data_IF_949573037485
#
_entry.id   IF_949573037485
#
_cell.length_a   1.000
_cell.length_b   1.000
_cell.length_c   1.000
_cell.angle_alpha   90.00
_cell.angle_beta   90.00
_cell.angle_gamma   90.00
#
_symmetry.space_group_name_H-M   'P 1'
#
loop_
_entity.id
_entity.type
_entity.pdbx_description
1 polymer ?
#
# COMPACT_ATOMS: atom_id res chain seq x y z
N UNK A 1 -4.68 25.24 -10.72
CA UNK A 1 -5.68 24.41 -11.24
C UNK A 1 -5.84 23.66 -9.88
N UNK A 2 -7.25 23.27 -9.61
CA UNK A 2 -7.67 22.42 -8.12
C UNK A 2 -7.76 21.23 -8.41
N UNK A 3 -6.42 20.18 -7.64
CA UNK A 3 -6.55 18.67 -8.34
C UNK A 3 -7.98 18.27 -7.68
N UNK A 4 -8.87 17.52 -8.59
CA UNK A 4 -9.84 16.64 -8.37
C UNK A 4 -9.61 15.59 -7.53
N UNK A 5 -10.68 14.92 -6.80
CA UNK A 5 -10.14 13.22 -6.34
C UNK A 5 -9.60 12.59 -6.91
N UNK A 6 -10.67 12.50 -8.15
CA UNK A 6 -9.70 11.41 -9.18
C UNK A 6 -8.11 11.41 -9.73
N UNK A 7 -7.56 12.96 -9.68
CA UNK A 7 -6.11 13.37 -10.03
C UNK A 7 -5.70 12.88 -8.87
N UNK A 8 -5.94 12.58 -7.26
CA UNK A 8 -5.26 12.81 -6.44
C UNK A 8 -5.06 10.90 -5.60
N UNK A 9 -6.23 10.15 -6.22
CA UNK A 9 -6.01 8.78 -6.31
C UNK A 9 -5.45 8.43 -6.94
N UNK A 10 -5.09 8.53 -8.66
CA UNK A 10 -4.02 8.47 -9.79
C UNK A 10 -3.00 8.55 -8.93
N UNK A 11 -2.37 10.01 -9.27
CA UNK A 11 -1.39 9.99 -8.34
C UNK A 11 -1.15 9.59 -7.10
N UNK A 12 -1.55 8.82 -5.85
CA UNK A 12 -1.35 7.80 -5.23
C UNK A 12 -1.04 6.61 -5.73
N UNK A 13 -1.85 6.42 -6.32
CA UNK A 13 -1.92 5.02 -6.69
C UNK A 13 0.01 4.87 -7.59
N UNK A 14 0.32 5.90 -8.76
CA UNK A 14 1.16 6.08 -9.38
C UNK A 14 2.57 5.91 -8.40
N UNK A 15 2.50 6.50 -7.13
CA UNK A 15 3.75 7.22 -6.36
C UNK A 15 3.61 5.57 -5.57
N UNK A 16 2.44 5.06 -5.21
CA UNK A 16 3.20 3.29 -4.41
C UNK A 16 3.46 2.36 -5.21
N UNK A 17 3.21 2.41 -7.12
CA UNK A 17 3.07 1.55 -7.81
C UNK A 17 5.13 1.75 -7.90
N UNK A 18 5.35 3.49 -7.81
CA UNK A 18 6.75 3.35 -8.09
C UNK A 18 7.96 3.57 -6.93
N UNK A 19 7.08 3.58 -5.60
CA UNK A 19 7.80 2.87 -4.25
C UNK A 19 8.19 1.43 -4.25
N UNK A 20 6.84 0.70 -4.68
CA UNK A 20 7.30 -0.84 -4.75
C UNK A 20 8.21 -1.63 -6.09
N UNK A 21 8.31 -0.63 -6.58
CA UNK A 21 9.24 -0.90 -8.44
C UNK A 21 10.49 -0.04 -7.21
N UNK A 22 10.96 0.41 -7.05
CA UNK A 22 12.30 1.00 -6.44
C UNK A 22 12.59 0.05 -5.71
N UNK A 23 12.05 -0.27 -4.23
CA UNK A 23 12.32 -1.55 -3.58
C UNK A 23 12.93 -2.81 -4.41
N UNK A 24 11.81 -3.46 -5.55
CA UNK A 24 12.51 -4.78 -6.11
C UNK A 24 13.64 -4.16 -6.67
N UNK A 25 14.11 -3.15 -7.80
CA UNK A 25 15.16 -2.73 -8.07
C UNK A 25 16.60 -2.37 -7.13
N UNK A 26 16.06 -1.82 -6.02
CA UNK A 26 16.85 -2.23 -5.13
C UNK A 26 17.55 -3.77 -4.94
N UNK A 27 16.72 -4.86 -4.29
CA UNK A 27 16.82 -6.17 -4.34
C UNK A 27 17.40 -6.45 -5.11
N UNK A 28 17.34 -6.49 -6.01
CA UNK A 28 17.84 -6.47 -7.50
C UNK A 28 19.63 -6.40 -7.95
N UNK A 29 19.79 -5.10 -7.33
CA UNK A 29 20.79 -4.81 -7.86
C UNK A 29 21.64 -5.34 -6.58
N UNK A 30 21.38 -5.58 -5.48
CA UNK A 30 21.52 -5.79 -4.18
C UNK A 30 22.04 -7.72 -4.10
N UNK A 31 21.43 -8.20 -5.07
CA UNK A 31 21.92 -9.85 -5.49
C UNK A 31 22.50 -9.74 -6.74
N UNK A 32 22.50 -8.43 -7.66
CA UNK A 32 24.24 -8.41 -8.88
C UNK A 32 25.40 -7.87 -7.96
N UNK A 33 25.23 -7.47 -6.82
CA UNK A 33 26.43 -7.46 -5.92
C UNK A 33 27.16 -7.95 -5.15
N UNK A 34 25.92 -9.07 -4.77
CA UNK A 34 26.16 -10.04 -3.69
C UNK A 34 26.41 -11.74 -4.55
N UNK A 35 27.03 -11.55 -5.06
CA UNK A 35 27.50 -13.29 -5.87
C UNK A 35 27.21 -14.47 -5.26
N UNK A 36 27.63 -14.53 -3.82
CA UNK A 36 27.83 -15.02 -2.20
C UNK A 36 26.28 -15.89 -2.49
N UNK A 37 25.58 -15.11 -2.32
CA UNK A 37 24.14 -15.79 -1.55
C UNK A 37 23.08 -14.84 -2.56
N UNK A 38 22.23 -15.96 -3.42
CA UNK A 38 21.11 -16.15 -4.17
C UNK A 38 19.86 -16.00 -3.12
N UNK A 39 19.26 -14.36 -3.10
CA UNK A 39 18.34 -13.89 -2.04
C UNK A 39 17.22 -14.62 -2.67
N UNK A 40 16.67 -14.30 -3.73
CA UNK A 40 15.55 -15.19 -4.50
C UNK A 40 15.62 -16.46 -4.22
N UNK A 41 16.40 -17.49 -3.95
CA UNK A 41 16.30 -19.03 -3.82
C UNK A 41 16.35 -18.91 -2.69
N UNK A 42 17.09 -17.97 -1.43
CA UNK A 42 16.97 -18.23 -0.46
C UNK A 42 15.63 -17.42 0.15
N UNK A 43 15.18 -16.84 0.03
CA UNK A 43 13.37 -16.51 0.18
C UNK A 43 12.73 -17.26 0.34
N UNK A 44 12.95 -18.12 -1.32
CA UNK A 44 12.14 -19.29 -1.59
C UNK A 44 12.32 -20.61 -0.68
N UNK A 45 13.44 -20.97 -0.54
CA UNK A 45 13.60 -22.25 0.58
C UNK A 45 13.42 -21.51 2.00
N UNK A 46 13.56 -20.68 2.87
CA UNK A 46 12.61 -20.19 4.00
C UNK A 46 11.28 -19.65 3.79
N UNK A 47 10.63 -20.14 2.36
CA UNK A 47 9.16 -19.38 3.32
C UNK A 47 8.34 -20.13 4.07
N UNK A 48 8.70 -21.48 4.25
CA UNK A 48 7.81 -21.84 6.02
C UNK A 48 7.86 -21.15 7.20
N UNK A 49 8.87 -19.99 6.92
CA UNK A 49 9.88 -19.47 7.96
C UNK A 49 8.80 -17.55 7.70
N UNK A 50 9.75 -16.61 7.94
CA UNK A 50 8.92 -15.05 8.27
C UNK A 50 9.30 -14.34 6.61
N UNK A 51 9.75 -15.61 5.76
CA UNK A 51 10.07 -15.10 4.25
C UNK A 51 8.19 -15.02 4.16
N UNK A 52 7.53 -15.70 3.78
CA UNK A 52 6.37 -15.77 3.84
C UNK A 52 5.38 -14.39 3.46
N UNK A 53 6.19 -13.68 5.20
CA UNK A 53 5.19 -12.33 5.27
C UNK A 53 5.91 -11.31 4.31
N UNK A 54 6.94 -11.60 3.91
CA UNK A 54 7.61 -10.65 3.12
C UNK A 54 6.96 -10.97 1.51
N UNK A 55 6.98 -12.03 1.25
CA UNK A 55 5.80 -12.09 -0.18
C UNK A 55 4.24 -11.68 -0.11
N UNK A 56 3.94 -11.90 1.00
CA UNK A 56 2.46 -11.46 1.47
C UNK A 56 2.21 -10.30 1.21
N UNK A 57 3.54 -9.42 2.09
CA UNK A 57 3.60 -7.92 2.77
C UNK A 57 3.28 -7.25 0.90
N UNK A 58 4.28 -7.62 -0.19
CA UNK A 58 4.57 -7.08 -1.39
C UNK A 58 3.37 -7.36 -2.07
N UNK A 59 2.29 -8.40 -2.66
CA UNK A 59 1.68 -9.13 -2.94
C UNK A 59 0.02 -7.95 -2.44
N UNK A 60 0.12 -8.14 -0.97
CA UNK A 60 -0.96 -7.18 -0.63
C UNK A 60 -1.03 -5.61 -1.04
N UNK A 61 0.42 -5.25 -1.11
CA UNK A 61 1.05 -3.56 -1.57
C UNK A 61 0.44 -3.55 -2.84
N UNK A 62 0.90 -4.75 -3.63
CA UNK A 62 0.10 -4.71 -5.42
C UNK A 62 -1.46 -4.30 -5.13
N UNK A 63 -2.33 -5.38 -4.52
CA UNK A 63 -3.54 -5.20 -4.45
C UNK A 63 -3.73 -3.83 -3.77
N UNK A 64 -3.43 -3.18 -2.94
CA UNK A 64 -3.78 -2.45 -2.36
C UNK A 64 -3.71 -1.08 -3.93
N UNK A 65 -2.48 -1.03 -4.28
CA UNK A 65 -1.72 -0.13 -5.70
C UNK A 65 -3.24 -0.20 -5.85
N UNK A 66 -3.32 -1.37 -6.99
CA UNK A 66 -4.77 -1.64 -7.68
C UNK A 66 -6.13 -0.97 -7.44
N UNK A 67 -6.47 -1.58 -6.28
CA UNK A 67 -7.38 -1.19 -5.74
C UNK A 67 -7.75 0.47 -5.25
N UNK A 68 -6.36 1.13 -5.09
CA UNK A 68 -6.37 2.70 -5.21
C UNK A 68 -6.96 3.14 -6.56
N UNK A 69 -6.04 3.02 -7.83
CA UNK A 69 -6.29 2.38 -9.12
C UNK A 69 -7.81 2.78 -9.31
N UNK A 70 -8.53 1.60 -9.06
CA UNK A 70 -9.58 1.32 -9.17
C UNK A 70 -10.84 2.21 -8.72
N UNK A 71 -10.74 2.66 -7.53
CA UNK A 71 -10.98 3.60 -6.94
C UNK A 71 -11.09 5.09 -7.19
N UNK A 72 -10.00 5.38 -7.78
CA UNK A 72 -10.30 6.47 -9.08
C UNK A 72 -11.18 6.71 -9.88
N UNK A 73 -11.04 5.32 -10.49
CA UNK A 73 -12.19 5.15 -12.21
C UNK A 73 -13.73 5.83 -11.00
N UNK A 74 -13.65 5.13 -9.80
CA UNK A 74 -15.69 5.39 -9.07
C UNK A 74 -15.57 7.04 -9.04
N UNK A 75 -14.39 7.49 -8.20
CA UNK A 75 -14.33 9.51 -8.24
C UNK A 75 -14.48 10.12 -9.91
N UNK A 76 -13.63 9.17 -11.01
CA UNK A 76 -13.61 9.54 -12.10
C UNK A 76 -15.14 9.84 -12.86
N UNK A 77 -16.18 8.48 -12.50
CA UNK A 77 -17.30 8.66 -12.76
C UNK A 77 -18.32 9.45 -12.01
N UNK A 78 -18.46 10.35 -10.72
CA UNK A 78 -18.58 11.05 -10.16
C UNK A 78 -18.01 12.51 -10.34
N UNK A 79 -17.04 12.56 -10.19
CA UNK A 79 -16.66 13.98 -11.21
C UNK A 79 -16.82 14.29 -12.29
N UNK A 80 -16.31 13.22 -13.31
CA UNK A 80 -16.16 13.80 -14.55
C UNK A 80 -17.72 12.49 -15.12
N UNK A 81 -17.69 11.98 -15.23
CA UNK A 81 -18.98 11.32 -16.03
C UNK A 81 -20.36 12.05 -15.52
N UNK A 82 -20.62 12.17 -14.34
CA UNK A 82 -21.82 12.83 -13.69
C UNK A 82 -22.10 13.78 -13.59
N UNK A 83 -20.87 14.39 -13.28
CA UNK A 83 -20.49 15.52 -13.30
C UNK A 83 -21.03 16.19 -11.60
N UNK A 84 -20.86 15.34 -10.56
CA UNK A 84 -21.62 15.41 -8.92
C UNK A 84 -20.19 16.47 -8.38
N UNK A 85 -20.64 17.76 -7.98
CA UNK A 85 -20.33 18.36 -6.90
C UNK A 85 -19.99 17.65 -5.96
N UNK A 86 -18.74 17.34 -5.34
CA UNK A 86 -18.57 17.40 -3.55
C UNK A 86 -19.17 17.94 -2.54
N UNK A 87 -19.90 17.64 -1.73
CA UNK A 87 -20.50 18.43 -0.42
C UNK A 87 -18.75 18.69 0.55
N UNK A 88 -19.20 19.94 1.19
CA UNK A 88 -18.08 19.52 2.21
C UNK A 88 -18.00 17.94 3.29
N UNK A 89 -19.21 17.18 3.63
CA UNK A 89 -18.93 16.35 4.15
C UNK A 89 -18.49 14.73 3.32
N UNK A 90 -18.82 15.16 2.05
CA UNK A 90 -18.06 14.06 0.76
C UNK A 90 -16.52 14.55 0.90
N UNK A 91 -16.12 15.89 0.62
CA UNK A 91 -15.00 16.19 0.71
C UNK A 91 -14.40 15.20 1.58
N UNK A 92 -14.71 15.55 2.81
CA UNK A 92 -13.85 15.24 4.45
C UNK A 92 -13.39 13.89 3.91
N UNK A 93 -14.85 13.25 3.78
CA UNK A 93 -14.76 11.68 3.88
C UNK A 93 -13.89 11.02 2.56
N UNK A 94 -13.83 11.75 1.43
CA UNK A 94 -12.93 10.93 0.18
C UNK A 94 -11.16 11.64 0.70
N UNK A 95 -10.82 12.56 1.59
CA UNK A 95 -9.79 12.70 1.94
C UNK A 95 -9.05 11.60 3.01
N UNK A 96 -10.27 11.44 3.77
CA UNK A 96 -10.11 10.09 4.91
C UNK A 96 -9.94 8.69 4.30
N UNK A 97 -10.27 8.63 3.27
CA UNK A 97 -10.32 7.71 2.51
C UNK A 97 -9.18 7.33 1.54
N UNK A 98 -8.54 8.77 1.12
CA UNK A 98 -7.42 8.63 0.41
C UNK A 98 -6.56 8.14 1.09
N UNK A 99 -6.67 8.88 2.41
CA UNK A 99 -5.72 8.79 3.59
C UNK A 99 -5.47 7.02 4.02
N UNK A 100 -6.95 6.51 4.16
CA UNK A 100 -6.61 5.10 4.66
C UNK A 100 -6.17 4.23 4.00
N UNK A 101 -6.53 4.72 2.51
CA UNK A 101 -5.99 3.04 1.65
C UNK A 101 -4.05 3.24 1.39
N UNK A 102 -4.00 4.82 1.54
CA UNK A 102 -2.34 4.88 1.50
C UNK A 102 -1.55 4.59 2.83
N UNK A 103 -2.11 5.22 3.98
CA UNK A 103 -1.12 5.40 4.91
C UNK A 103 -1.21 4.29 5.62
N UNK A 104 -2.91 3.59 5.71
CA UNK A 104 -3.22 2.92 6.44
C UNK A 104 -2.79 1.19 5.88
N UNK A 105 -3.40 0.90 4.35
CA UNK A 105 -3.43 -0.16 3.50
C UNK A 105 -1.73 -0.41 3.32
N UNK A 106 -0.68 0.79 3.03
CA UNK A 106 0.23 0.57 2.43
C UNK A 106 0.87 0.14 3.30
N UNK A 107 1.05 1.30 4.29
CA UNK A 107 1.90 1.28 5.69
C UNK A 107 1.96 -0.26 6.15
N UNK A 108 0.10 -0.88 6.57
CA UNK A 108 0.55 -2.41 6.99
C UNK A 108 1.61 -2.94 6.39
N UNK A 109 1.12 -2.97 4.72
CA UNK A 109 1.29 -3.60 3.79
C UNK A 109 3.56 -3.70 3.97
N UNK A 110 4.03 -2.41 3.56
CA UNK A 110 5.42 -2.26 4.03
C UNK A 110 5.86 -2.23 5.18
N UNK A 111 4.94 -2.70 6.58
CA UNK A 111 5.63 -2.79 7.54
C UNK A 111 5.62 -4.35 7.38
N UNK A 112 4.70 -5.20 7.12
CA UNK A 112 4.50 -6.76 7.00
C UNK A 112 5.11 -7.13 6.09
N UNK A 113 5.89 -6.33 5.07
CA UNK A 113 7.11 -6.90 4.05
C UNK A 113 8.38 -6.83 4.65
N UNK A 114 8.39 -5.43 5.76
CA UNK A 114 9.69 -5.35 6.42
C UNK A 114 9.86 -6.37 7.54
N UNK A 115 9.37 -6.54 8.22
CA UNK A 115 8.95 -7.60 9.06
C UNK A 115 9.55 -9.14 8.84
N UNK A 116 9.31 -9.44 7.72
CA UNK A 116 9.28 -10.36 7.01
C UNK A 116 10.57 -10.72 6.45
N UNK A 117 11.18 -9.60 6.14
CA UNK A 117 12.57 -9.70 5.94
C UNK A 117 13.64 -9.67 6.84
N UNK A 118 13.30 -8.62 7.58
CA UNK A 118 13.97 -8.97 8.84
C UNK A 118 14.04 -10.17 9.86
N UNK A 119 13.04 -10.73 9.87
CA UNK A 119 12.47 -12.28 10.59
C UNK A 119 14.01 -12.91 9.79
N UNK A 120 14.45 -12.80 8.47
CA UNK A 120 15.08 -13.80 7.77
C UNK A 120 16.68 -13.59 8.01
N UNK A 121 17.00 -12.67 8.74
CA UNK A 121 18.41 -12.26 8.75
C UNK A 121 18.70 -12.02 7.47
N UNK A 122 18.01 -11.62 6.02
CA UNK A 122 18.69 -10.88 5.03
C UNK A 122 18.89 -9.62 5.17
N UNK A 123 18.16 -8.83 6.17
CA UNK A 123 18.66 -6.77 6.21
C UNK A 123 20.30 -7.00 6.51
N UNK A 124 20.64 -7.69 6.91
CA UNK A 124 22.02 -7.39 7.34
C UNK A 124 23.24 -7.73 5.51
N UNK A 125 22.38 -8.36 4.80
CA UNK A 125 23.04 -8.29 3.16
C UNK A 125 23.27 -6.91 3.04
N UNK A 126 22.76 -5.73 3.22
CA UNK A 126 22.49 -4.93 2.98
C UNK A 126 23.81 -3.85 3.43
N UNK A 127 23.82 -4.44 4.52
CA UNK A 127 25.08 -3.42 5.33
C UNK A 127 26.00 -3.98 5.43
N UNK A 128 25.98 -5.46 5.51
CA UNK A 128 27.18 -6.23 6.29
C UNK A 128 27.83 -6.98 5.06
N UNK A 129 26.90 -7.04 3.79
CA UNK A 129 27.53 -8.12 2.51
C UNK A 129 27.11 -9.41 3.09
N UNK A 130 26.60 -10.28 4.17
CA UNK A 130 26.47 -11.36 4.27
C UNK A 130 25.39 -11.54 5.20
N UNK A 131 25.04 -12.93 4.96
CA UNK A 131 23.55 -13.39 5.94
C UNK A 131 23.52 -12.98 7.35
N UNK A 132 22.61 -12.13 8.29
CA UNK A 132 22.75 -12.48 9.78
C UNK A 132 21.96 -13.54 10.33
N UNK A 133 21.66 -13.23 11.49
CA UNK A 133 20.62 -14.41 12.41
C UNK A 133 19.57 -14.13 11.93
N UNK A 134 18.86 -15.36 12.16
CA UNK A 134 17.36 -15.81 12.00
C UNK A 134 16.93 -15.15 13.26
N UNK A 135 15.62 -14.10 12.80
CA UNK A 135 15.10 -13.87 14.06
C UNK A 135 13.37 -14.21 14.23
N UNK A 136 12.68 -15.43 13.84
CA UNK A 136 11.41 -15.64 13.78
C UNK A 136 10.40 -15.15 14.25
N UNK A 137 10.70 -14.90 15.77
CA UNK A 137 9.91 -14.37 16.66
C UNK A 137 9.94 -13.19 16.53
N UNK A 138 10.23 -12.18 15.49
CA UNK A 138 10.26 -10.30 15.71
C UNK A 138 8.87 -10.06 14.76
N UNK A 139 8.19 -11.26 14.60
CA UNK A 139 7.20 -10.99 13.64
C UNK A 139 5.79 -10.31 15.21
N UNK A 140 6.09 -11.19 15.93
CA UNK A 140 5.17 -10.65 17.80
C UNK A 140 5.09 -9.49 17.62
N UNK A 141 5.70 -8.49 17.70
CA UNK A 141 6.44 -6.76 17.85
C UNK A 141 5.68 -6.35 16.42
N UNK A 142 5.46 -6.61 15.40
CA UNK A 142 4.55 -5.87 13.97
C UNK A 142 3.22 -6.85 14.29
N UNK A 143 2.61 -7.49 15.28
CA UNK A 143 1.21 -7.65 15.06
C UNK A 143 0.48 -6.45 15.27
N UNK A 144 0.60 -5.41 16.08
CA UNK A 144 -0.20 -4.58 16.99
C UNK A 144 -0.02 -3.66 16.07
N UNK A 145 1.18 -3.03 15.48
CA UNK A 145 1.44 -2.07 14.32
C UNK A 145 0.35 -2.74 12.94
N UNK A 146 0.47 -3.40 12.71
CA UNK A 146 0.08 -4.01 11.30
C UNK A 146 -1.22 -3.82 11.56
N UNK A 147 -2.16 -4.43 12.75
CA UNK A 147 -3.39 -4.50 13.10
C UNK A 147 -4.03 -3.16 13.35
N UNK A 148 -3.21 -1.91 13.99
CA UNK A 148 -3.40 -0.68 13.96
C UNK A 148 -3.60 -0.36 12.37
N UNK A 149 -3.19 -0.34 11.82
CA UNK A 149 -2.89 0.04 9.90
C UNK A 149 -3.89 -0.71 9.74
N UNK A 150 -4.18 -1.74 9.82
CA UNK A 150 -5.20 -2.20 9.06
C UNK A 150 -6.49 -1.80 9.58
N UNK A 151 -6.39 -1.37 10.64
CA UNK A 151 -7.96 -0.49 11.32
C UNK A 151 -7.73 0.87 10.74
N UNK A 152 -7.03 1.42 10.89
CA UNK A 152 -7.06 2.75 9.81
C UNK A 152 -7.63 2.63 8.24
N UNK A 153 -7.60 1.99 7.60
CA UNK A 153 -7.31 1.38 6.67
C UNK A 153 -8.90 1.22 6.15
N UNK A 154 -9.38 0.38 7.22
CA UNK A 154 -11.03 0.08 7.80
C UNK A 154 -11.93 0.88 7.47
N UNK A 155 -11.25 2.14 8.68
CA UNK A 155 -11.87 3.28 8.35
C UNK A 155 -12.21 4.35 7.24
N UNK A 156 -10.89 4.33 6.82
CA UNK A 156 -10.60 4.67 5.39
C UNK A 156 -11.74 4.06 4.62
N UNK A 157 -11.96 3.22 4.40
CA UNK A 157 -12.70 2.35 3.03
C UNK A 157 -14.14 2.58 3.57
N UNK A 158 -14.58 2.51 4.85
CA UNK A 158 -16.25 2.75 5.15
C UNK A 158 -16.18 4.05 4.76
N UNK A 159 -15.14 5.46 5.33
CA UNK A 159 -15.88 6.84 4.99
C UNK A 159 -15.37 7.05 3.71
N UNK A 160 -15.10 6.16 2.53
CA UNK A 160 -14.88 6.29 1.22
C UNK A 160 -16.41 5.98 0.70
N UNK A 161 -17.16 4.74 1.06
CA UNK A 161 -18.34 4.23 0.71
C UNK A 161 -19.25 5.12 0.79
N UNK A 162 -19.62 5.60 2.31
CA UNK A 162 -20.21 6.85 2.68
C UNK A 162 -20.46 8.14 1.89
N UNK A 163 -18.92 8.44 1.55
CA UNK A 163 -18.29 9.85 0.99
C UNK A 163 -19.22 9.48 -0.80
N UNK A 164 -18.89 8.42 -1.21
CA UNK A 164 -19.46 8.06 -2.26
C UNK A 164 -20.67 7.97 -2.65
N UNK A 165 -21.69 7.32 -1.56
CA UNK A 165 -23.13 7.36 -1.65
C UNK A 165 -23.37 8.59 -1.55
N UNK A 166 -23.30 9.56 -0.61
CA UNK A 166 -23.52 10.74 -0.90
C UNK A 166 -23.63 11.83 -1.92
N UNK A 167 -22.28 11.65 -2.36
CA UNK A 167 -21.93 12.65 -3.53
C UNK A 167 -22.89 12.14 -4.43
N UNK A 168 -23.00 10.35 -4.40
CA UNK A 168 -23.79 10.44 -5.93
C UNK A 168 -25.21 10.67 -5.58
N UNK A 169 -26.04 10.67 -4.47
CA UNK A 169 -26.95 11.13 -3.97
C UNK A 169 -27.44 12.55 -4.27
N UNK A 170 -26.38 13.82 -4.34
CA UNK A 170 -26.37 14.86 -4.50
C UNK A 170 -27.32 15.40 -5.37
N UNK A 171 -28.23 16.32 -5.89
CA UNK A 171 -28.69 16.73 -7.07
C UNK A 171 -28.09 17.33 -8.06
N UNK A 172 -26.87 18.61 -6.94
CA UNK A 172 -26.46 19.20 -7.69
C UNK A 172 -25.09 18.92 -8.57
N UNK A 173 -25.50 18.95 -10.25
CA UNK A 173 -24.67 18.91 -10.88
C UNK A 173 -23.87 20.08 -11.46
N UNK A 174 -22.76 19.91 -11.61
CA UNK A 174 -21.70 20.78 -12.55
C UNK A 174 -23.15 21.40 -13.70
N UNK A 175 -23.07 22.96 -13.53
CA UNK A 175 -23.62 23.52 -14.74
C UNK A 175 -22.52 23.51 -15.65
N UNK A 176 -22.96 23.55 -17.37
CA UNK A 176 -21.84 22.97 -18.13
C UNK A 176 -21.24 24.70 -18.86
#
# INVERSE_FOLDING_TARGET
MKLRWVDRFIIAAIIQGALITVMALVIVTIQMMNNQINIIQYLSLSFDGTAKWFFLGIIFHLIIIVAVAVTALFYSHLEITLGKKFTKKSNILAGIHLVGMNVGGAGAMMIMTYAGLAGTGLLSIFTEGKLGPKYPAIMDSFIEPIGGFIAFLAIGVVCGGIGFLIAYRNNEALEK
#
